data_IF_782793167458
#
_entry.id   IF_782793167458
#
_cell.length_a   1.000
_cell.length_b   1.000
_cell.length_c   1.000
_cell.angle_alpha   90.00
_cell.angle_beta   90.00
_cell.angle_gamma   90.00
#
_symmetry.space_group_name_H-M   'P 1'
#
loop_
_entity.id
_entity.type
_entity.pdbx_description
1 polymer ?
#
# COMPACT_ATOMS: atom_id res chain seq x y z
N UNK A 1 -1.50 23.83 9.33
CA UNK A 1 -2.80 23.72 9.28
C UNK A 1 -3.19 22.78 7.71
N UNK A 2 -3.11 21.49 8.20
CA UNK A 2 -3.42 20.63 7.35
C UNK A 2 -5.07 20.99 6.65
N UNK A 3 -4.87 21.05 5.28
CA UNK A 3 -5.92 21.81 4.36
C UNK A 3 -6.73 20.77 4.00
N UNK A 4 -8.19 20.54 4.17
CA UNK A 4 -8.87 19.40 3.49
C UNK A 4 -8.93 19.52 2.56
N UNK A 5 -9.90 18.48 1.51
CA UNK A 5 -10.09 18.85 -0.16
C UNK A 5 -11.14 19.46 0.06
N UNK A 6 -10.92 20.15 -1.23
CA UNK A 6 -12.40 21.10 -1.36
C UNK A 6 -13.08 19.83 -2.21
N UNK A 7 -14.14 20.53 -2.74
CA UNK A 7 -15.65 19.84 -3.53
C UNK A 7 -14.42 19.99 -5.13
N UNK A 8 -14.12 21.11 -5.59
CA UNK A 8 -13.43 20.96 -7.07
C UNK A 8 -12.32 20.25 -6.79
N UNK A 9 -11.30 19.98 -5.55
CA UNK A 9 -10.41 19.01 -5.44
C UNK A 9 -10.35 17.43 -5.76
N UNK A 10 -11.74 17.18 -4.93
CA UNK A 10 -12.93 15.64 -4.83
C UNK A 10 -13.17 15.96 -6.67
N UNK A 11 -13.75 16.31 -7.08
CA UNK A 11 -14.06 16.53 -8.12
C UNK A 11 -13.08 16.19 -9.42
N UNK A 12 -11.81 17.09 -8.75
CA UNK A 12 -10.62 16.41 -10.21
C UNK A 12 -10.26 15.34 -9.76
N UNK A 13 -10.11 14.79 -8.62
CA UNK A 13 -9.56 13.77 -8.14
C UNK A 13 -10.22 12.49 -8.82
N UNK A 14 -11.54 12.44 -8.44
CA UNK A 14 -12.48 11.65 -9.05
C UNK A 14 -12.52 11.75 -10.69
N UNK A 15 -11.94 12.56 -11.38
CA UNK A 15 -12.13 12.59 -12.73
C UNK A 15 -10.70 11.99 -13.04
N UNK A 16 -9.60 12.64 -12.60
CA UNK A 16 -8.15 12.08 -12.44
C UNK A 16 -8.05 10.26 -12.80
N UNK A 17 -8.32 9.84 -11.49
CA UNK A 17 -8.47 8.74 -11.02
C UNK A 17 -9.32 7.66 -11.83
N UNK A 18 -10.36 7.76 -12.12
CA UNK A 18 -11.44 6.92 -12.21
C UNK A 18 -12.00 6.93 -13.85
N UNK A 19 -11.16 8.37 -14.76
CA UNK A 19 -11.62 8.39 -15.75
C UNK A 19 -13.38 8.24 -16.41
N UNK A 20 -14.20 8.62 -15.59
CA UNK A 20 -15.28 8.77 -15.22
C UNK A 20 -16.10 8.81 -16.94
N UNK A 21 -17.33 7.96 -17.53
CA UNK A 21 -17.34 8.34 -18.87
C UNK A 21 -18.93 8.26 -18.99
N UNK A 22 -19.37 9.13 -19.94
CA UNK A 22 -20.87 9.02 -20.06
C UNK A 22 -21.59 7.86 -19.95
N UNK A 23 -22.88 7.69 -19.18
CA UNK A 23 -23.50 7.11 -18.05
C UNK A 23 -22.73 6.23 -17.41
N UNK A 24 -22.24 6.59 -16.53
CA UNK A 24 -21.30 6.18 -15.25
C UNK A 24 -22.89 5.83 -14.35
N UNK A 25 -22.75 4.80 -13.34
CA UNK A 25 -23.76 4.81 -12.56
C UNK A 25 -23.97 5.47 -11.39
N UNK A 26 -22.84 5.44 -10.70
CA UNK A 26 -22.90 6.24 -9.47
C UNK A 26 -21.28 6.14 -8.64
N UNK A 27 -21.37 7.28 -7.66
CA UNK A 27 -20.16 6.70 -7.05
C UNK A 27 -20.59 6.56 -5.33
N UNK A 28 -19.85 5.24 -5.01
CA UNK A 28 -20.06 5.26 -3.71
C UNK A 28 -19.08 5.51 -2.95
N UNK A 29 -18.72 6.40 -1.65
CA UNK A 29 -18.09 6.25 -0.53
C UNK A 29 -18.16 5.32 0.38
N UNK A 30 -17.58 3.94 0.55
CA UNK A 30 -17.42 3.32 1.92
C UNK A 30 -17.25 3.61 2.93
N UNK A 31 -17.58 3.16 3.82
CA UNK A 31 -16.95 3.03 5.77
C UNK A 31 -17.51 2.37 6.29
N UNK A 32 -16.72 1.84 7.07
CA UNK A 32 -16.66 0.77 8.30
C UNK A 32 -17.35 1.59 9.43
N UNK A 33 -18.48 1.13 10.06
CA UNK A 33 -18.40 1.38 11.68
C UNK A 33 -17.80 0.27 12.76
N UNK A 34 -17.74 0.61 13.92
CA UNK A 34 -17.09 0.12 15.19
C UNK A 34 -18.07 -0.42 15.85
N UNK A 35 -17.92 -1.58 16.47
CA UNK A 35 -18.68 -2.32 16.94
C UNK A 35 -18.36 -2.53 18.47
N UNK A 36 -19.25 -3.45 19.21
CA UNK A 36 -18.73 -3.86 20.66
C UNK A 36 -17.69 -4.50 21.11
N UNK A 37 -16.73 -5.19 19.71
CA UNK A 37 -15.78 -5.91 19.21
C UNK A 37 -14.67 -5.14 19.34
N UNK A 38 -14.89 -4.33 18.39
CA UNK A 38 -13.73 -3.42 18.06
C UNK A 38 -14.35 -1.21 18.52
N UNK A 39 -13.85 -1.46 19.22
CA UNK A 39 -14.56 0.03 20.11
C UNK A 39 -13.73 1.17 19.34
N UNK A 40 -14.63 2.39 18.86
CA UNK A 40 -14.18 3.47 17.99
C UNK A 40 -12.82 4.18 18.45
N UNK A 41 -12.83 5.56 17.69
CA UNK A 41 -11.28 5.76 18.06
C UNK A 41 -11.03 6.88 17.73
N UNK A 42 -10.64 8.32 17.69
CA UNK A 42 -10.84 9.41 17.36
C UNK A 42 -10.61 9.63 16.08
N UNK A 43 -9.58 8.71 15.40
CA UNK A 43 -9.26 8.56 13.93
C UNK A 43 -10.20 8.05 13.19
N UNK A 44 -10.39 6.98 13.59
CA UNK A 44 -11.54 6.94 13.03
C UNK A 44 -12.80 7.42 13.08
N UNK A 45 -12.91 8.37 13.70
CA UNK A 45 -14.34 8.81 14.05
C UNK A 45 -14.04 9.99 13.21
N UNK A 46 -13.37 10.11 12.83
CA UNK A 46 -12.37 11.89 11.92
C UNK A 46 -12.35 11.08 10.72
N UNK A 47 -12.04 9.82 10.14
CA UNK A 47 -12.17 9.78 8.85
C UNK A 47 -13.64 9.30 8.55
N UNK A 48 -14.50 9.01 9.37
CA UNK A 48 -15.56 8.85 8.92
C UNK A 48 -16.82 10.24 8.64
N UNK A 49 -16.10 11.14 9.29
CA UNK A 49 -17.16 12.42 9.19
C UNK A 49 -15.83 12.65 7.67
N UNK A 50 -14.98 12.63 8.16
CA UNK A 50 -14.35 12.91 6.71
C UNK A 50 -14.83 12.64 5.71
N UNK A 51 -14.98 11.06 5.61
CA UNK A 51 -15.76 10.64 4.39
C UNK A 51 -17.29 10.80 3.94
N UNK A 52 -17.88 11.12 4.98
CA UNK A 52 -19.60 12.03 4.84
C UNK A 52 -19.23 13.33 4.40
N UNK A 53 -18.31 13.78 4.92
CA UNK A 53 -18.54 15.39 4.01
C UNK A 53 -17.58 15.48 2.37
N UNK A 54 -17.11 14.49 1.84
CA UNK A 54 -16.36 14.37 0.91
C UNK A 54 -17.76 14.01 0.25
N UNK A 55 -18.43 12.71 0.69
CA UNK A 55 -19.70 12.24 -0.12
C UNK A 55 -20.97 13.53 -0.21
N UNK A 56 -20.71 13.99 0.30
CA UNK A 56 -21.93 15.77 0.50
C UNK A 56 -21.18 16.50 -0.50
N UNK A 57 -19.75 16.78 -0.31
CA UNK A 57 -19.34 17.78 -1.33
C UNK A 57 -19.62 17.24 -2.90
N UNK A 58 -19.34 15.91 -3.19
CA UNK A 58 -19.19 15.33 -3.99
C UNK A 58 -21.08 15.07 -4.75
N UNK A 59 -21.85 14.11 -3.70
CA UNK A 59 -23.45 14.76 -4.29
C UNK A 59 -24.10 16.04 -4.66
N UNK A 60 -23.35 17.36 -3.72
CA UNK A 60 -23.44 18.83 -4.49
C UNK A 60 -23.29 18.93 -6.27
N UNK A 61 -22.31 18.24 -6.33
CA UNK A 61 -21.51 18.15 -8.07
C UNK A 61 -21.91 17.35 -9.10
N UNK A 62 -22.80 16.66 -8.80
CA UNK A 62 -23.55 15.87 -9.95
C UNK A 62 -23.96 16.57 -11.31
N UNK A 63 -24.31 17.67 -11.31
CA UNK A 63 -24.16 18.19 -12.68
C UNK A 63 -22.67 18.32 -13.30
N UNK A 64 -21.71 18.11 -12.69
CA UNK A 64 -19.86 18.17 -13.49
C UNK A 64 -19.81 17.14 -13.53
N UNK A 65 -20.00 16.02 -12.76
CA UNK A 65 -19.81 14.42 -12.94
C UNK A 65 -20.42 13.50 -13.50
N UNK A 66 -21.70 14.10 -13.74
CA UNK A 66 -22.77 13.14 -14.54
C UNK A 66 -23.60 12.45 -14.21
N UNK A 67 -22.95 11.60 -13.14
CA UNK A 67 -24.31 10.81 -12.05
C UNK A 67 -24.29 10.81 -10.39
N UNK A 68 -24.70 10.19 -9.51
CA UNK A 68 -25.20 10.29 -8.02
C UNK A 68 -23.95 9.83 -7.36
N UNK A 69 -24.00 10.73 -6.35
CA UNK A 69 -22.57 9.92 -5.11
C UNK A 69 -23.32 9.86 -3.44
N UNK A 70 -22.81 8.89 -2.97
CA UNK A 70 -23.89 8.33 -2.02
C UNK A 70 -22.61 7.95 -1.30
N UNK A 71 -22.89 7.93 0.48
CA UNK A 71 -22.00 7.46 1.72
C UNK A 71 -22.67 6.23 1.72
N UNK A 72 -21.91 5.36 1.90
CA UNK A 72 -22.47 3.65 1.96
C UNK A 72 -21.66 3.25 3.21
N UNK A 73 -22.21 2.68 4.50
CA UNK A 73 -22.16 2.08 5.46
C UNK A 73 -21.86 1.04 5.54
N UNK A 74 -20.79 -0.21 6.59
CA UNK A 74 -21.36 -1.28 6.69
C UNK A 74 -20.45 -1.51 8.14
N UNK A 75 -21.18 -2.56 8.74
CA UNK A 75 -20.33 -3.07 10.08
C UNK A 75 -18.64 -3.65 9.97
N UNK A 76 -18.13 -3.53 10.89
CA UNK A 76 -16.57 -3.57 10.29
C UNK A 76 -16.42 -4.76 10.65
N UNK A 77 -14.90 -6.05 9.87
CA UNK A 77 -15.27 -7.21 9.41
C UNK A 77 -13.80 -7.78 10.11
N UNK A 78 -13.45 -6.69 11.52
CA UNK A 78 -12.47 -7.20 12.74
C UNK A 78 -11.56 -7.46 12.15
N UNK A 79 -10.75 -7.47 10.67
CA UNK A 79 -9.59 -7.67 10.63
C UNK A 79 -9.08 -6.97 9.18
N UNK A 80 -7.89 -6.22 8.63
CA UNK A 80 -7.61 -5.99 7.06
C UNK A 80 -7.71 -7.07 6.19
N UNK A 81 -8.44 -7.09 5.21
CA UNK A 81 -8.40 -7.69 4.01
C UNK A 81 -9.14 -8.91 4.25
N UNK A 82 -10.55 -8.50 5.42
CA UNK A 82 -11.79 -9.62 5.76
C UNK A 82 -12.89 -9.55 4.66
N UNK A 83 -13.32 -10.64 4.45
CA UNK A 83 -14.67 -10.35 3.76
C UNK A 83 -15.66 -9.40 3.89
N UNK A 84 -16.26 -8.76 3.13
CA UNK A 84 -16.97 -7.87 3.10
C UNK A 84 -18.38 -8.33 3.61
N UNK A 85 -19.47 -7.73 4.75
CA UNK A 85 -20.37 -7.94 4.91
C UNK A 85 -21.35 -8.53 3.89
N UNK A 86 -22.44 -8.96 3.92
CA UNK A 86 -23.95 -10.06 3.37
C UNK A 86 -24.47 -7.93 2.95
N UNK A 87 -24.31 -6.80 3.91
CA UNK A 87 -25.17 -6.01 3.28
C UNK A 87 -24.36 -4.80 3.88
N UNK A 88 -25.09 -3.76 3.24
CA UNK A 88 -24.63 -2.40 3.11
C UNK A 88 -25.87 -1.23 3.60
N UNK A 89 -25.56 -0.32 3.80
CA UNK A 89 -26.53 1.09 4.13
C UNK A 89 -26.09 1.92 3.36
N UNK A 90 -27.11 2.77 2.29
CA UNK A 90 -26.67 4.23 2.41
C UNK A 90 -27.57 5.18 3.42
N UNK A 91 -26.51 5.92 3.33
CA UNK A 91 -26.43 7.11 4.84
C UNK A 91 -27.76 8.02 4.21
N UNK A 92 -29.09 8.45 4.70
CA UNK A 92 -29.94 9.09 4.41
C UNK A 92 -29.91 10.86 5.06
N UNK A 93 -30.84 11.45 5.09
CA UNK A 93 -30.49 12.86 5.76
C UNK A 93 -30.55 12.94 7.36
N UNK A 94 -30.58 11.78 7.93
CA UNK A 94 -30.44 11.80 9.56
C UNK A 94 -29.07 12.24 9.72
N UNK A 95 -28.54 12.02 11.11
CA UNK A 95 -27.41 11.82 11.68
C UNK A 95 -26.29 10.63 11.32
N UNK A 96 -25.34 10.69 11.28
CA UNK A 96 -24.01 9.51 10.63
C UNK A 96 -24.26 8.72 11.74
N UNK A 97 -24.80 7.37 11.73
CA UNK A 97 -24.64 6.24 12.45
C UNK A 97 -23.45 6.34 12.93
N UNK A 98 -23.43 6.10 14.52
CA UNK A 98 -21.68 6.21 15.35
C UNK A 98 -21.11 4.50 14.91
N UNK A 99 -22.08 3.56 15.56
CA UNK A 99 -21.47 2.33 15.60
C UNK A 99 -22.58 1.09 14.28
N UNK A 100 -21.75 0.22 14.39
CA UNK A 100 -22.67 -0.83 13.25
C UNK A 100 -24.36 -0.98 14.70
N UNK A 101 -24.17 -1.05 15.27
CA UNK A 101 -25.72 -1.20 16.25
C UNK A 101 -26.92 -0.18 15.71
N UNK A 102 -26.42 1.22 15.40
CA UNK A 102 -27.16 2.28 15.12
C UNK A 102 -27.79 1.69 13.75
N UNK A 103 -27.41 1.27 12.82
CA UNK A 103 -27.75 0.83 11.49
C UNK A 103 -29.50 0.04 11.82
N UNK A 104 -30.14 0.40 11.27
CA UNK A 104 -31.62 0.40 10.44
C UNK A 104 -31.43 -1.31 10.11
N UNK A 105 -31.90 -2.19 10.51
CA UNK A 105 -31.76 -3.77 9.29
C UNK A 105 -32.95 -3.58 8.47
N UNK A 106 -33.92 -2.74 8.52
CA UNK A 106 -35.08 -2.78 7.14
C UNK A 106 -34.65 -1.82 6.13
N UNK A 107 -33.26 -1.21 6.48
CA UNK A 107 -32.58 -0.18 5.43
C UNK A 107 -31.25 -0.95 4.39
N UNK A 108 -31.16 -1.91 5.14
CA UNK A 108 -29.93 -2.86 4.52
C UNK A 108 -30.02 -3.18 2.91
N UNK A 109 -28.99 -2.99 2.35
CA UNK A 109 -29.17 -3.55 1.28
C UNK A 109 -28.32 -4.79 0.74
N UNK A 110 -28.39 -5.19 -0.19
CA UNK A 110 -27.22 -6.52 -0.66
C UNK A 110 -26.04 -5.51 -1.42
N UNK A 111 -24.74 -6.07 -1.09
CA UNK A 111 -23.72 -5.10 -1.56
C UNK A 111 -23.63 -5.30 -3.39
N UNK A 112 -23.92 -6.31 -3.73
CA UNK A 112 -24.25 -6.85 -5.48
C UNK A 112 -25.51 -5.64 -5.66
N UNK A 113 -26.08 -5.07 -4.38
CA UNK A 113 -27.25 -4.06 -5.13
C UNK A 113 -26.63 -2.75 -5.30
N UNK A 114 -25.71 -2.85 -4.35
CA UNK A 114 -24.63 -1.50 -3.90
C UNK A 114 -23.73 -1.07 -5.36
N UNK A 115 -22.97 -2.42 -5.93
CA UNK A 115 -22.46 -2.57 -7.02
C UNK A 115 -22.90 -2.33 -8.27
N UNK A 116 -24.11 -3.11 -8.71
CA UNK A 116 -25.58 -2.66 -9.60
C UNK A 116 -25.65 -1.11 -9.73
N UNK A 117 -25.72 0.18 -8.78
CA UNK A 117 -25.97 1.22 -8.71
C UNK A 117 -24.62 2.45 -8.83
N UNK A 118 -23.27 1.45 -8.25
CA UNK A 118 -22.35 2.26 -8.29
C UNK A 118 -21.18 1.61 -9.56
N UNK A 119 -20.78 2.02 -10.36
CA UNK A 119 -19.43 1.59 -11.12
C UNK A 119 -18.06 2.38 -10.54
N UNK A 120 -18.10 3.65 -9.31
CA UNK A 120 -16.97 3.66 -8.85
C UNK A 120 -16.83 3.57 -7.22
N UNK A 121 -15.76 3.07 -6.61
CA UNK A 121 -16.06 3.09 -4.74
C UNK A 121 -15.02 3.50 -4.47
N UNK A 122 -15.03 4.59 -3.74
CA UNK A 122 -13.83 5.13 -3.01
C UNK A 122 -14.27 4.76 -1.20
N UNK A 123 -13.19 3.65 -0.75
CA UNK A 123 -13.13 2.96 0.62
C UNK A 123 -12.29 3.75 1.56
N UNK A 124 -13.12 4.51 2.57
CA UNK A 124 -12.06 5.31 3.62
C UNK A 124 -11.80 4.80 4.83
N UNK A 125 -11.52 3.66 5.12
CA UNK A 125 -11.69 2.59 6.13
C UNK A 125 -11.26 2.50 7.13
N UNK A 126 -11.27 1.90 8.11
CA UNK A 126 -10.31 1.46 9.34
C UNK A 126 -9.49 -0.15 8.97
N UNK A 127 -10.57 -1.07 8.61
CA UNK A 127 -9.76 -2.28 7.92
C UNK A 127 -9.96 -2.27 6.61
N UNK A 128 -8.48 -2.75 6.23
CA UNK A 128 -8.73 -2.47 4.72
C UNK A 128 -9.55 -3.45 4.12
N UNK A 129 -10.37 -2.90 2.86
CA UNK A 129 -11.17 -3.20 2.20
C UNK A 129 -10.73 -3.87 0.50
N UNK A 130 -9.15 -3.67 0.55
CA UNK A 130 -8.47 -3.23 -0.68
C UNK A 130 -8.67 -5.24 -1.21
N UNK A 131 -8.26 -6.37 -0.54
CA UNK A 131 -8.62 -7.63 -1.43
C UNK A 131 -9.66 -7.66 -1.58
N UNK A 132 -11.15 -7.70 -0.77
CA UNK A 132 -12.41 -7.69 -1.28
C UNK A 132 -13.07 -7.40 -2.35
N UNK A 133 -12.52 -5.84 -2.24
CA UNK A 133 -12.61 -5.18 -3.57
C UNK A 133 -12.35 -5.53 -4.95
N UNK A 134 -11.19 -6.14 -4.82
CA UNK A 134 -10.15 -6.60 -6.32
C UNK A 134 -11.40 -8.04 -6.25
N UNK A 135 -11.85 -8.52 -5.26
CA UNK A 135 -12.05 -9.59 -6.13
C UNK A 135 -13.71 -9.47 -6.19
N UNK A 136 -14.44 -8.54 -5.61
CA UNK A 136 -15.89 -7.68 -6.11
C UNK A 136 -15.28 -7.45 -7.38
N UNK A 137 -14.54 -6.45 -7.68
CA UNK A 137 -14.03 -5.77 -9.33
C UNK A 137 -14.18 -7.34 -10.15
N UNK A 138 -13.21 -8.20 -10.09
CA UNK A 138 -13.51 -9.46 -10.77
C UNK A 138 -14.77 -9.80 -11.70
N UNK A 139 -15.88 -9.85 -10.38
CA UNK A 139 -17.09 -10.12 -10.73
C UNK A 139 -17.96 -8.89 -11.13
N UNK A 140 -17.97 -7.74 -11.06
CA UNK A 140 -19.28 -6.56 -10.87
C UNK A 140 -18.45 -5.85 -11.72
N UNK A 141 -18.82 -5.01 -13.05
CA UNK A 141 -18.19 -3.74 -13.44
C UNK A 141 -18.17 -2.53 -12.63
N UNK A 142 -17.39 -2.52 -11.32
CA UNK A 142 -17.27 -1.36 -10.08
C UNK A 142 -15.59 -1.22 -10.60
N UNK A 143 -15.03 -0.25 -10.44
CA UNK A 143 -13.76 0.09 -9.92
C UNK A 143 -13.52 0.42 -8.55
N UNK A 144 -12.80 0.52 -7.46
CA UNK A 144 -12.52 1.03 -6.85
C UNK A 144 -10.99 1.43 -6.33
N UNK A 145 -10.98 2.60 -5.62
CA UNK A 145 -10.22 3.23 -4.61
C UNK A 145 -10.12 2.91 -2.78
N UNK A 146 -9.08 2.04 -2.37
CA UNK A 146 -8.83 1.77 -1.04
C UNK A 146 -8.10 2.64 -0.61
N UNK A 147 -8.42 3.29 0.95
CA UNK A 147 -7.25 4.05 1.54
C UNK A 147 -7.48 3.87 3.11
N UNK A 148 -7.02 2.79 3.83
CA UNK A 148 -7.26 2.01 4.85
C UNK A 148 -6.60 2.90 5.82
N UNK A 149 -6.99 2.88 7.00
CA UNK A 149 -6.27 4.02 8.18
C UNK A 149 -6.13 5.51 7.68
N UNK A 150 -6.53 5.82 6.47
CA UNK A 150 -6.38 7.17 5.63
C UNK A 150 -6.85 8.46 6.85
N UNK A 151 -5.69 9.33 7.17
CA UNK A 151 -5.83 10.21 8.07
C UNK A 151 -5.67 11.54 6.87
N UNK A 152 -6.08 12.85 7.99
CA UNK A 152 -5.63 14.21 7.49
C UNK A 152 -4.70 14.45 6.62
N UNK A 153 -3.95 13.79 7.03
CA UNK A 153 -2.72 14.37 7.21
C UNK A 153 -2.31 13.87 6.02
N UNK A 154 -2.73 12.90 4.89
CA UNK A 154 -2.19 11.96 3.82
C UNK A 154 -2.47 12.64 3.08
N UNK A 155 -4.07 13.72 2.86
CA UNK A 155 -4.74 14.89 1.81
C UNK A 155 -3.90 15.38 0.75
N UNK A 156 -2.38 15.86 1.18
CA UNK A 156 -1.84 16.34 0.08
C UNK A 156 -1.64 15.41 -1.05
N UNK A 157 -1.09 14.31 -0.39
CA UNK A 157 -0.93 13.14 -1.66
C UNK A 157 -2.11 13.02 -2.64
N UNK A 158 -2.95 13.47 -2.34
CA UNK A 158 -4.49 13.50 -3.12
C UNK A 158 -4.34 14.38 -3.94
N UNK A 159 -3.49 15.21 -3.80
CA UNK A 159 -3.93 16.88 -4.75
C UNK A 159 -2.63 16.35 -5.96
N UNK A 160 -1.42 14.87 -6.04
CA UNK A 160 -0.61 14.98 -6.91
C UNK A 160 -1.10 14.54 -8.45
N UNK A 161 -0.24 14.88 -9.50
CA UNK A 161 -0.82 14.58 -10.90
C UNK A 161 -0.42 12.95 -10.65
N UNK A 162 -1.26 12.32 -10.42
CA UNK A 162 -1.70 10.79 -10.71
C UNK A 162 -1.37 10.63 -12.13
N UNK A 163 -1.47 11.09 -13.09
CA UNK A 163 -0.88 11.16 -14.75
C UNK A 163 0.57 11.31 -14.44
N UNK A 164 1.47 11.75 -13.73
CA UNK A 164 2.93 12.18 -13.66
C UNK A 164 3.13 10.98 -12.98
N UNK A 165 2.77 10.57 -11.68
CA UNK A 165 2.85 9.46 -10.67
C UNK A 165 3.06 8.02 -11.36
N UNK A 166 2.19 7.78 -12.34
CA UNK A 166 1.93 6.64 -13.08
C UNK A 166 2.69 6.73 -14.16
N UNK A 167 3.07 7.40 -14.79
CA UNK A 167 3.88 7.73 -15.71
C UNK A 167 5.57 7.45 -14.92
N UNK A 168 5.80 7.37 -14.09
CA UNK A 168 7.22 7.31 -13.34
C UNK A 168 7.24 6.26 -12.71
N UNK A 169 6.16 5.47 -12.06
CA UNK A 169 5.81 4.29 -11.82
C UNK A 169 5.67 3.43 -12.87
N UNK A 170 5.13 3.58 -14.16
CA UNK A 170 5.77 2.82 -14.95
C UNK A 170 6.61 2.37 -15.69
N UNK A 171 7.71 3.58 -15.96
CA UNK A 171 9.38 3.41 -15.81
C UNK A 171 9.71 2.30 -15.07
N UNK A 172 9.33 2.51 -13.91
CA UNK A 172 10.21 1.88 -12.65
C UNK A 172 9.80 0.43 -12.94
N UNK A 173 8.32 0.27 -13.07
CA UNK A 173 7.96 -1.04 -13.52
C UNK A 173 8.77 -2.09 -14.91
N UNK A 174 8.61 -1.18 -15.97
CA UNK A 174 9.16 -1.32 -17.24
C UNK A 174 11.55 -1.56 -16.44
N UNK A 175 11.37 -0.85 -15.61
CA UNK A 175 12.94 -1.48 -15.51
C UNK A 175 13.05 -2.61 -14.35
N UNK A 176 11.73 -3.15 -13.62
CA UNK A 176 11.93 -4.11 -13.04
C UNK A 176 11.59 -5.62 -13.83
N UNK A 177 10.78 -5.03 -14.41
CA UNK A 177 10.63 -6.52 -15.55
C UNK A 177 11.88 -6.91 -16.05
N UNK A 178 12.72 -6.02 -16.46
CA UNK A 178 13.83 -6.24 -17.44
C UNK A 178 14.92 -6.53 -16.45
N UNK A 179 14.99 -6.67 -14.96
CA UNK A 179 15.81 -6.99 -14.19
C UNK A 179 16.20 -8.16 -13.68
N UNK A 180 17.41 -8.66 -13.63
CA UNK A 180 17.42 -9.70 -13.17
C UNK A 180 18.11 -9.81 -11.13
N UNK A 181 18.65 -8.49 -10.71
CA UNK A 181 19.00 -8.38 -10.00
C UNK A 181 19.28 -6.71 -9.64
N UNK A 182 19.27 -6.30 -8.21
CA UNK A 182 18.81 -5.43 -7.70
C UNK A 182 20.25 -4.99 -7.18
N UNK A 183 21.49 -4.46 -7.19
CA UNK A 183 22.35 -4.18 -5.75
C UNK A 183 22.50 -2.91 -5.72
N UNK A 184 22.11 -3.27 -4.09
CA UNK A 184 21.67 -1.92 -3.19
C UNK A 184 23.41 -1.57 -2.11
N UNK A 185 23.29 -0.42 -2.11
CA UNK A 185 24.59 0.06 -1.00
C UNK A 185 23.83 0.66 0.37
N UNK A 186 24.61 0.62 1.51
CA UNK A 186 24.06 1.23 2.28
C UNK A 186 25.21 1.88 3.62
N UNK A 187 25.16 2.97 4.11
CA UNK A 187 25.62 3.67 5.33
C UNK A 187 25.43 3.15 5.79
N UNK A 188 25.79 3.61 7.77
CA UNK A 188 25.33 3.09 8.76
C UNK A 188 25.94 3.59 9.87
N UNK A 189 25.44 3.67 11.34
CA UNK A 189 26.60 4.16 12.45
C UNK A 189 27.68 2.48 12.11
N UNK A 190 27.21 1.45 11.94
CA UNK A 190 28.35 -0.01 12.48
C UNK A 190 29.10 -0.03 10.80
N UNK A 191 28.67 1.17 9.33
CA UNK A 191 30.05 1.06 8.30
C UNK A 191 28.90 0.51 7.19
N UNK A 192 29.70 0.24 6.14
CA UNK A 192 28.92 0.12 4.79
C UNK A 192 28.34 -1.56 4.93
N UNK A 193 27.05 -1.57 4.65
CA UNK A 193 25.98 -2.59 4.38
C UNK A 193 26.39 -2.84 2.25
N UNK A 194 26.09 -4.18 2.07
CA UNK A 194 25.81 -4.22 0.69
C UNK A 194 24.43 -5.58 0.35
N UNK A 195 23.34 -4.78 -0.22
CA UNK A 195 22.53 -6.14 -0.83
C UNK A 195 22.38 -6.73 -1.77
N UNK A 196 22.16 -7.88 -2.26
CA UNK A 196 21.97 -8.25 -3.41
C UNK A 196 20.66 -8.57 -3.31
N UNK A 197 19.68 -8.24 -4.41
CA UNK A 197 18.36 -8.91 -3.96
C UNK A 197 18.85 -9.58 -5.69
N UNK A 198 18.05 -11.16 -5.71
CA UNK A 198 17.88 -11.70 -7.13
C UNK A 198 16.51 -11.43 -7.45
N UNK A 199 16.39 -11.22 -8.79
CA UNK A 199 14.86 -10.77 -10.09
C UNK A 199 14.52 -11.48 -10.77
N UNK A 200 15.15 -12.64 -10.62
CA UNK A 200 14.83 -13.66 -11.97
C UNK A 200 13.62 -13.93 -11.53
N UNK A 201 12.98 -14.55 -12.81
CA UNK A 201 11.81 -15.35 -13.30
C UNK A 201 10.70 -14.67 -12.45
N UNK A 202 10.81 -13.27 -12.01
CA UNK A 202 9.93 -12.36 -11.36
C UNK A 202 9.62 -11.28 -12.51
N UNK A 203 8.39 -10.71 -12.00
CA UNK A 203 7.84 -9.55 -12.92
C UNK A 203 7.72 -8.16 -12.15
N UNK A 204 7.69 -6.94 -12.93
CA UNK A 204 7.94 -5.65 -11.87
C UNK A 204 6.17 -5.66 -11.86
N UNK A 205 5.56 -5.34 -10.72
CA UNK A 205 4.33 -4.56 -10.47
C UNK A 205 4.15 -3.20 -10.43
N UNK A 206 3.05 -2.52 -11.06
CA UNK A 206 2.53 -0.89 -11.17
C UNK A 206 1.49 -0.50 -10.14
N UNK A 207 1.69 0.29 -9.44
CA UNK A 207 0.83 0.77 -7.51
C UNK A 207 0.63 2.59 -8.45
N UNK A 208 0.42 3.00 -9.36
CA UNK A 208 0.15 4.02 -10.01
C UNK A 208 -0.86 5.30 -9.62
N UNK A 209 -1.62 4.72 -8.98
CA UNK A 209 -3.00 5.38 -8.94
C UNK A 209 -4.37 5.71 -9.89
N UNK A 210 -3.82 5.43 -11.03
CA UNK A 210 -4.99 5.12 -11.68
C UNK A 210 -5.96 3.84 -12.03
N UNK A 211 -7.40 4.39 -11.72
CA UNK A 211 -7.99 3.29 -11.73
C UNK A 211 -9.35 3.31 -12.60
N UNK A 212 -8.86 3.78 -14.30
CA UNK A 212 -9.68 4.15 -15.06
C UNK A 212 -10.89 2.63 -15.28
N UNK A 213 -10.53 1.42 -15.58
CA UNK A 213 -10.82 0.72 -15.85
C UNK A 213 -12.51 -0.66 -15.62
N UNK A 214 -12.64 -0.62 -15.93
CA UNK A 214 -13.79 -1.71 -14.86
C UNK A 214 -13.51 -2.79 -14.59
N UNK A 215 -13.50 -3.61 -13.25
CA UNK A 215 -13.15 -4.71 -12.62
C UNK A 215 -11.41 -4.30 -11.88
N UNK A 216 -11.09 -2.88 -11.74
CA UNK A 216 -10.10 -3.38 -11.23
C UNK A 216 -10.30 -2.34 -9.93
N UNK A 217 -9.06 -2.96 -8.75
CA UNK A 217 -9.14 -1.92 -7.78
C UNK A 217 -7.73 -1.88 -7.18
N UNK A 218 -7.49 -0.42 -6.56
CA UNK A 218 -6.15 0.00 -6.09
C UNK A 218 -6.05 0.49 -4.57
N UNK A 219 -5.07 0.70 -4.41
CA UNK A 219 -4.94 1.63 -3.27
C UNK A 219 -5.20 3.38 -3.78
N UNK A 220 -5.24 4.02 -2.92
CA UNK A 220 -4.92 5.43 -2.81
C UNK A 220 -4.46 6.36 -1.47
N UNK A 221 -3.86 7.02 -0.84
CA UNK A 221 -2.32 7.20 -2.18
C UNK A 221 -2.09 6.28 -2.41
N UNK A 222 -1.43 6.32 -3.70
CA UNK A 222 -0.34 4.88 -4.85
C UNK A 222 0.73 6.06 -5.30
N UNK A 223 1.80 5.34 -5.93
CA UNK A 223 2.87 6.19 -6.37
C UNK A 223 4.03 5.08 -6.27
N UNK A 224 4.08 3.90 -6.58
CA UNK A 224 5.30 2.82 -6.42
C UNK A 224 5.19 1.56 -7.84
N UNK A 225 6.46 1.41 -7.79
CA UNK A 225 6.59 0.04 -8.28
C UNK A 225 7.34 -0.95 -7.53
N UNK A 226 6.98 -2.15 -7.69
CA UNK A 226 7.50 -3.69 -6.69
C UNK A 226 7.94 -4.61 -7.32
N UNK A 227 8.67 -5.26 -7.33
CA UNK A 227 8.82 -6.56 -7.14
C UNK A 227 9.10 -7.83 -6.36
N UNK A 228 8.71 -8.83 -5.79
CA UNK A 228 8.97 -9.95 -5.18
C UNK A 228 10.16 -10.79 -5.69
N UNK A 229 11.39 -9.93 -4.53
CA UNK A 229 12.64 -11.22 -4.98
C UNK A 229 12.22 -12.18 -5.63
N UNK A 230 13.43 -13.05 -5.87
CA UNK A 230 12.97 -14.40 -5.97
C UNK A 230 13.76 -15.27 -5.03
N UNK A 231 13.00 -16.09 -4.64
CA UNK A 231 12.80 -17.00 -3.59
C UNK A 231 13.11 -18.19 -3.63
N UNK A 232 13.79 -18.49 -4.78
CA UNK A 232 14.73 -20.03 -4.57
C UNK A 232 13.87 -21.65 -4.82
N UNK A 233 12.93 -20.92 -5.71
CA UNK A 233 11.86 -22.24 -5.49
C UNK A 233 12.31 -23.12 -6.55
N UNK A 234 13.25 -23.04 -7.69
CA UNK A 234 13.52 -23.76 -8.71
C UNK A 234 14.66 -24.65 -8.18
N UNK A 235 14.64 -26.27 -7.79
CA UNK A 235 15.49 -26.73 -7.60
C UNK A 235 17.14 -26.58 -7.89
N UNK A 236 17.19 -26.32 -9.03
CA UNK A 236 18.27 -26.10 -9.61
C UNK A 236 19.00 -25.07 -9.91
N UNK A 237 18.43 -23.71 -9.51
CA UNK A 237 18.86 -22.65 -10.08
C UNK A 237 18.04 -21.70 -8.46
N UNK A 238 19.27 -22.06 -7.19
CA UNK A 238 19.26 -21.23 -5.76
C UNK A 238 18.30 -19.59 -6.12
N UNK A 239 17.94 -18.83 -5.08
CA UNK A 239 18.18 -17.61 -5.06
C UNK A 239 19.60 -17.14 -4.54
N UNK A 240 19.64 -15.99 -5.24
CA UNK A 240 21.39 -15.20 -4.79
C UNK A 240 21.30 -14.02 -4.19
N UNK A 241 19.91 -13.80 -3.67
CA UNK A 241 19.82 -12.80 -3.06
C UNK A 241 20.59 -12.96 -1.44
N UNK A 242 21.41 -12.09 -1.10
CA UNK A 242 22.16 -12.23 -0.20
C UNK A 242 22.91 -10.98 0.13
N UNK A 243 23.82 -10.82 1.23
CA UNK A 243 24.20 -9.30 1.85
C UNK A 243 23.58 -9.45 3.43
N UNK A 244 23.80 -7.99 3.73
CA UNK A 244 23.52 -7.35 4.99
C UNK A 244 22.38 -6.18 4.54
N UNK A 245 21.20 -6.14 5.17
CA UNK A 245 20.08 -5.40 5.68
C UNK A 245 19.83 -4.47 6.69
N UNK A 246 20.54 -3.53 6.56
CA UNK A 246 20.41 -2.43 8.29
C UNK A 246 19.18 -2.02 8.23
N UNK A 247 18.16 -2.37 9.14
CA UNK A 247 17.13 -1.49 9.90
C UNK A 247 16.95 -0.69 10.93
N UNK A 248 16.70 0.84 10.85
CA UNK A 248 16.76 0.81 12.08
C UNK A 248 15.49 1.25 13.11
N UNK A 249 15.54 0.55 14.80
CA UNK A 249 14.68 1.10 15.44
C UNK A 249 15.05 1.75 16.49
N UNK A 250 14.49 2.85 16.39
CA UNK A 250 14.63 4.06 17.64
C UNK A 250 15.86 4.85 17.31
N UNK A 251 16.97 4.26 18.14
CA UNK A 251 18.21 5.16 17.99
C UNK A 251 19.39 4.22 17.33
N UNK A 252 18.53 2.52 17.56
CA UNK A 252 19.89 1.38 17.17
C UNK A 252 19.61 0.97 15.77
N UNK A 253 20.63 0.51 14.95
CA UNK A 253 20.16 -0.07 13.46
C UNK A 253 20.61 -1.32 13.48
N UNK A 254 19.92 -2.10 13.73
CA UNK A 254 20.15 -3.47 13.69
C UNK A 254 19.96 -4.14 12.06
N UNK A 255 20.98 -4.92 12.28
CA UNK A 255 21.57 -5.58 10.66
C UNK A 255 21.64 -6.97 10.78
N UNK A 256 20.35 -7.31 9.56
CA UNK A 256 19.92 -8.72 9.29
C UNK A 256 21.27 -9.34 8.08
N UNK A 257 21.41 -10.36 8.78
CA UNK A 257 22.43 -11.30 7.18
C UNK A 257 21.53 -12.43 6.46
N UNK A 258 21.79 -11.67 5.25
CA UNK A 258 20.55 -12.58 4.07
C UNK A 258 21.23 -13.51 3.44
N UNK A 259 20.63 -14.43 3.74
CA UNK A 259 21.47 -15.81 2.18
C UNK A 259 19.96 -16.81 1.87
N UNK A 260 20.42 -16.39 0.60
CA UNK A 260 18.94 -17.45 -0.25
C UNK A 260 17.60 -16.53 0.10
N UNK A 261 17.53 -14.93 0.10
CA UNK A 261 16.26 -14.47 0.07
C UNK A 261 15.85 -14.61 1.75
N UNK A 262 16.57 -15.44 3.01
CA UNK A 262 16.32 -15.16 4.01
C UNK A 262 16.96 -14.26 4.76
N UNK A 263 16.56 -13.73 5.81
CA UNK A 263 17.41 -13.20 6.83
C UNK A 263 17.48 -14.63 8.05
N UNK A 264 18.94 -15.09 7.86
CA UNK A 264 19.35 -15.95 8.99
C UNK A 264 19.69 -16.02 10.11
N UNK A 265 20.37 -14.53 10.58
CA UNK A 265 20.51 -13.92 11.52
C UNK A 265 20.15 -12.51 11.62
N UNK A 266 20.43 -11.84 13.15
CA UNK A 266 20.83 -10.59 13.45
C UNK A 266 21.78 -10.76 13.74
N UNK A 267 22.66 -9.50 13.26
CA UNK A 267 24.17 -9.49 13.77
C UNK A 267 23.97 -8.80 15.06
N UNK A 268 25.26 -8.95 15.90
CA UNK A 268 25.87 -9.08 17.65
C UNK A 268 25.07 -7.36 17.23
N UNK A 269 24.39 -6.97 18.34
CA UNK A 269 23.43 -5.48 18.75
C UNK A 269 23.87 -5.67 20.02
N UNK A 270 22.67 -4.18 19.95
CA UNK A 270 21.78 -3.50 21.16
C UNK A 270 20.39 -4.17 21.36
N UNK A 271 19.83 -3.80 22.07
CA UNK A 271 18.35 -4.22 22.95
C UNK A 271 17.46 -4.80 22.08
N UNK A 272 17.49 -3.78 20.47
CA UNK A 272 16.68 -4.05 19.37
C UNK A 272 17.10 -5.47 18.75
N UNK A 273 18.41 -5.59 18.52
CA UNK A 273 18.73 -6.40 17.36
C UNK A 273 18.84 -7.99 18.96
N UNK A 274 19.10 -8.17 19.91
CA UNK A 274 18.54 -8.98 20.59
C UNK A 274 17.10 -9.46 20.65
N UNK A 275 16.40 -8.35 20.20
CA UNK A 275 14.60 -8.38 20.35
C UNK A 275 14.48 -9.03 19.11
N UNK A 276 14.88 -8.41 17.76
CA UNK A 276 14.78 -8.98 16.46
C UNK A 276 15.25 -10.39 15.99
N UNK A 277 16.38 -10.97 16.73
CA UNK A 277 17.49 -11.78 17.01
C UNK A 277 16.51 -13.54 16.88
N UNK A 278 15.68 -12.92 18.75
CA UNK A 278 14.62 -13.54 19.04
C UNK A 278 13.69 -13.49 18.43
N UNK A 279 12.73 -13.05 17.84
CA UNK A 279 11.32 -12.91 16.91
C UNK A 279 11.72 -13.74 15.60
N UNK A 280 13.28 -13.58 15.27
CA UNK A 280 13.22 -14.15 14.13
C UNK A 280 13.12 -15.50 13.65
N UNK A 281 14.25 -15.89 15.12
CA UNK A 281 14.21 -17.63 15.70
C UNK A 281 12.76 -17.89 16.16
N UNK A 282 12.09 -17.05 17.10
CA UNK A 282 10.84 -17.52 17.24
C UNK A 282 9.63 -17.92 15.71
N UNK A 283 10.06 -17.15 14.79
CA UNK A 283 8.87 -17.22 13.46
C UNK A 283 10.12 -17.09 12.44
N UNK A 284 10.43 -17.95 11.80
CA UNK A 284 11.71 -18.02 10.58
C UNK A 284 10.97 -17.33 9.24
N UNK A 285 10.01 -17.64 9.35
CA UNK A 285 9.09 -16.91 7.90
C UNK A 285 8.94 -15.59 8.50
N UNK A 286 8.97 -14.72 9.06
CA UNK A 286 8.96 -13.47 9.05
C UNK A 286 10.49 -12.75 8.26
N UNK A 287 11.74 -13.79 7.93
CA UNK A 287 12.88 -13.33 7.61
C UNK A 287 13.08 -13.74 6.15
N UNK A 288 11.91 -13.89 5.87
CA UNK A 288 11.88 -13.50 3.91
C UNK A 288 11.70 -12.33 3.63
N UNK A 289 12.46 -12.10 2.50
CA UNK A 289 12.44 -10.57 1.81
C UNK A 289 11.21 -10.97 0.79
N UNK A 290 9.92 -10.31 0.97
CA UNK A 290 8.36 -10.25 0.48
C UNK A 290 8.78 -9.39 -1.04
N UNK A 291 9.60 -8.26 -0.24
CA UNK A 291 9.37 -7.48 -1.44
C UNK A 291 10.73 -6.09 -1.80
N UNK A 292 10.78 -6.28 -3.16
CA UNK A 292 11.86 -4.71 -3.34
C UNK A 292 10.87 -3.57 -4.40
N UNK A 293 10.24 -2.59 -2.72
CA UNK A 293 9.47 -1.36 -3.57
C UNK A 293 10.08 -0.09 -3.80
N UNK A 294 10.03 0.62 -4.65
CA UNK A 294 10.25 2.07 -5.18
C UNK A 294 9.14 3.05 -5.43
N UNK A 295 9.16 3.54 -4.14
CA UNK A 295 8.29 4.65 -3.95
C UNK A 295 8.38 6.19 -4.98
N UNK A 296 7.73 6.97 -5.52
CA UNK A 296 7.83 8.32 -6.06
C UNK A 296 7.48 9.52 -5.25
N UNK A 297 6.77 9.41 -4.15
CA UNK A 297 6.26 10.29 -3.85
C UNK A 297 7.23 11.48 -2.98
N UNK A 298 8.32 10.83 -2.78
CA UNK A 298 8.80 12.14 -1.67
C UNK A 298 9.72 13.06 -3.03
N UNK A 299 9.82 12.68 -4.49
CA UNK A 299 10.53 13.55 -5.35
C UNK A 299 9.16 14.57 -5.46
N UNK A 300 7.71 14.94 -5.00
CA UNK A 300 7.15 15.35 -5.24
C UNK A 300 6.70 16.00 -3.79
N UNK A 301 8.03 15.90 -3.09
CA UNK A 301 7.73 16.82 -1.81
C UNK A 301 6.75 16.34 -0.61
N UNK A 302 5.94 14.67 -1.12
CA UNK A 302 4.99 14.36 0.31
C UNK A 302 6.22 13.81 0.84
N UNK A 303 5.75 14.01 2.41
CA UNK A 303 6.36 13.82 3.52
C UNK A 303 6.12 12.00 4.45
N UNK A 304 6.71 11.45 5.49
CA UNK A 304 6.02 10.21 5.85
C UNK A 304 4.81 11.00 7.27
N UNK A 305 3.84 10.44 6.99
CA UNK A 305 2.93 10.27 7.93
C UNK A 305 2.35 9.39 9.25
N UNK A 306 3.94 8.31 9.27
CA UNK A 306 3.55 7.38 10.37
C UNK A 306 2.36 6.63 9.77
N UNK A 307 2.12 6.41 8.77
CA UNK A 307 1.04 5.09 7.81
C UNK A 307 1.62 4.71 6.53
N UNK A 308 2.38 3.50 6.92
CA UNK A 308 2.66 2.66 5.94
C UNK A 308 1.81 2.93 4.25
N UNK A 309 0.44 3.09 4.33
CA UNK A 309 -0.29 3.20 2.96
C UNK A 309 0.32 4.31 2.26
N UNK A 310 1.40 4.97 2.80
CA UNK A 310 1.81 6.36 2.23
C UNK A 310 2.96 6.53 2.15
N UNK A 311 3.36 6.14 3.34
CA UNK A 311 5.31 5.85 3.70
C UNK A 311 6.08 5.44 2.71
N UNK A 312 5.63 3.65 2.41
CA UNK A 312 6.16 3.09 1.72
C UNK A 312 6.01 3.23 0.29
N UNK A 313 5.01 4.67 -0.13
CA UNK A 313 5.23 5.07 -1.69
C UNK A 313 6.04 6.11 -1.74
N UNK A 314 7.31 6.69 -0.81
CA UNK A 314 8.10 7.72 -0.37
C UNK A 314 9.27 7.50 -1.43
N UNK A 315 9.64 6.24 -1.32
CA UNK A 315 11.37 6.03 -1.87
C UNK A 315 11.49 4.40 -1.99
N UNK A 316 12.29 3.82 -1.74
CA UNK A 316 12.37 2.51 -1.65
C UNK A 316 12.04 2.02 -0.61
N UNK A 317 12.00 0.99 -0.43
CA UNK A 317 11.47 0.34 0.62
C UNK A 317 11.91 -1.62 0.35
N UNK A 318 11.76 -2.43 1.81
CA UNK A 318 12.15 -3.69 1.89
C UNK A 318 11.34 -4.42 2.39
N UNK A 319 10.25 -4.89 2.01
CA UNK A 319 9.28 -5.64 2.79
C UNK A 319 9.75 -7.01 3.42
N UNK A 320 9.53 -7.16 4.87
CA UNK A 320 9.88 -9.00 5.47
C UNK A 320 8.38 -9.65 5.38
N UNK A 321 8.63 -11.00 5.58
CA UNK A 321 7.40 -11.82 5.46
C UNK A 321 6.69 -12.58 4.50
N UNK A 322 5.48 -12.27 3.92
CA UNK A 322 4.42 -12.96 3.55
C UNK A 322 4.75 -12.10 1.85
N UNK A 323 4.33 -13.03 1.04
CA UNK A 323 4.72 -12.66 -0.43
C UNK A 323 3.92 -13.35 -1.71
N UNK A 324 3.08 -14.52 -0.88
CA UNK A 324 2.59 -14.99 -2.34
C UNK A 324 1.32 -14.09 -3.21
N UNK A 325 0.88 -13.05 -1.96
CA UNK A 325 -0.36 -12.32 -2.96
C UNK A 325 0.42 -10.87 -3.77
N UNK A 326 1.52 -11.40 -4.04
CA UNK A 326 2.44 -10.46 -4.83
C UNK A 326 3.19 -11.39 -6.02
N UNK A 327 3.25 -12.42 -5.62
CA UNK A 327 3.87 -13.88 -6.96
C UNK A 327 4.97 -14.11 -6.32
N UNK A 328 5.02 -14.97 -4.83
CA UNK A 328 6.31 -15.26 -4.38
C UNK A 328 5.50 -16.64 -3.73
N UNK A 329 6.31 -16.94 -2.38
CA UNK A 329 5.86 -18.39 -2.22
C UNK A 329 5.30 -18.45 -0.64
N UNK A 330 5.72 -17.27 0.31
CA UNK A 330 5.65 -17.61 1.59
C UNK A 330 4.27 -17.08 1.93
N UNK A 331 3.33 -17.83 2.47
CA UNK A 331 1.86 -17.99 2.72
C UNK A 331 1.54 -17.89 3.77
N UNK A 332 0.39 -17.80 4.37
CA UNK A 332 -0.12 -18.02 5.69
C UNK A 332 0.45 -19.58 6.08
N UNK A 333 0.70 -20.33 5.70
CA UNK A 333 1.09 -21.72 5.96
C UNK A 333 2.36 -21.88 6.59
N UNK A 334 3.12 -20.53 5.95
CA UNK A 334 4.54 -21.04 7.07
C UNK A 334 4.80 -20.51 7.58
N UNK A 335 3.91 -19.80 8.58
CA UNK A 335 3.85 -19.03 10.10
C UNK A 335 3.39 -19.81 10.60
N UNK A 336 3.88 -19.76 11.93
CA UNK A 336 3.87 -20.87 13.24
C UNK A 336 1.93 -20.33 13.51
N UNK A 337 1.60 -19.29 13.12
CA UNK A 337 -0.11 -18.93 13.49
C UNK A 337 -0.42 -17.60 12.81
N UNK A 338 -2.35 -17.91 12.76
CA UNK A 338 -2.44 -16.77 11.99
C UNK A 338 -1.60 -15.37 12.00
N UNK A 339 -2.13 -15.05 13.42
CA UNK A 339 -1.59 -13.80 14.28
C UNK A 339 -0.28 -13.40 14.12
N UNK A 340 0.59 -14.72 13.65
CA UNK A 340 2.08 -13.98 13.22
C UNK A 340 2.51 -13.50 11.93
N UNK A 341 1.25 -13.74 11.04
CA UNK A 341 1.41 -13.69 9.53
C UNK A 341 1.46 -11.89 9.56
N UNK A 342 2.88 -11.61 8.56
CA UNK A 342 3.14 -9.85 8.83
C UNK A 342 3.67 -10.00 7.31
N UNK A 343 3.35 -9.21 6.56
CA UNK A 343 3.96 -8.24 5.87
C UNK A 343 4.83 -6.74 6.50
N UNK A 344 5.83 -6.44 6.08
CA UNK A 344 6.50 -5.30 6.97
C UNK A 344 7.78 -4.51 6.20
N UNK A 345 7.01 -3.46 5.61
CA UNK A 345 7.71 -2.37 4.65
C UNK A 345 8.95 -1.68 5.07
N UNK A 346 9.77 -1.79 5.40
CA UNK A 346 11.33 -0.63 5.74
C UNK A 346 11.40 -0.20 4.74
N UNK A 347 11.03 1.20 4.68
CA UNK A 347 11.07 2.52 4.21
C UNK A 347 12.33 3.61 3.88
N UNK A 348 13.27 3.29 3.57
CA UNK A 348 14.45 4.10 3.73
C UNK A 348 14.45 5.72 2.70
N UNK A 349 13.51 6.48 3.69
CA UNK A 349 13.99 7.26 3.32
C UNK A 349 14.54 8.35 4.58
N UNK A 350 15.09 9.08 4.52
CA UNK A 350 16.01 10.19 5.85
C UNK A 350 14.99 10.54 7.15
N UNK A 351 13.80 10.96 6.83
CA UNK A 351 12.79 10.85 7.59
C UNK A 351 12.33 9.92 8.47
N UNK A 352 12.05 8.70 8.15
CA UNK A 352 12.19 7.26 8.37
C UNK A 352 12.92 6.30 9.37
N UNK A 353 14.21 6.81 8.78
CA UNK A 353 15.60 5.93 8.57
C UNK A 353 16.63 6.98 8.70
N UNK A 354 16.57 7.84 9.55
CA UNK A 354 17.60 8.93 9.49
C UNK A 354 19.06 8.28 9.63
N UNK A 355 19.31 6.81 10.35
CA UNK A 355 20.17 6.74 10.22
C UNK A 355 21.22 5.79 9.96
N UNK A 356 20.40 5.18 8.29
CA UNK A 356 20.66 4.31 7.14
C UNK A 356 20.85 5.44 6.39
N UNK A 357 21.52 4.94 5.60
CA UNK A 357 21.96 6.22 4.33
C UNK A 357 22.01 5.09 3.24
N UNK A 358 20.98 5.44 1.97
CA UNK A 358 20.80 4.64 0.84
C UNK A 358 21.89 5.47 -0.01
N UNK A 359 23.28 4.80 -0.12
CA UNK A 359 24.14 5.08 -1.03
C UNK A 359 24.00 5.28 -2.29
N UNK A 360 23.59 4.01 -2.83
CA UNK A 360 23.11 3.57 -4.30
C UNK A 360 22.17 2.45 -4.22
N UNK A 361 21.47 2.70 -5.73
CA UNK A 361 20.62 1.11 -6.03
C UNK A 361 21.18 0.61 -7.25
N UNK A 362 21.53 -0.24 -7.51
CA UNK A 362 21.98 -0.22 -9.11
C UNK A 362 21.07 -1.46 -9.78
N UNK A 363 20.19 -1.29 -10.67
CA UNK A 363 19.21 -3.09 -11.24
C UNK A 363 20.82 -3.37 -12.29
N UNK A 364 20.26 -4.68 -12.12
CA UNK A 364 21.18 -5.76 -13.15
C UNK A 364 20.27 -6.10 -13.95
N UNK A 365 20.45 -5.88 -15.56
CA UNK A 365 19.83 -6.04 -16.97
C UNK A 365 20.31 -7.50 -17.34
N UNK A 366 20.00 -8.68 -17.70
CA UNK A 366 20.21 -10.01 -18.21
C UNK A 366 21.08 -9.69 -19.16
N UNK A 367 21.72 -8.61 -19.86
CA UNK A 367 22.56 -8.25 -20.64
C UNK A 367 23.73 -7.73 -20.34
N UNK A 368 23.99 -8.31 -18.86
CA UNK A 368 24.84 -7.55 -17.85
C UNK A 368 24.97 -6.41 -17.85
N UNK A 369 24.20 -5.00 -18.52
CA UNK A 369 23.89 -3.90 -18.50
C UNK A 369 23.85 -3.56 -16.55
N UNK A 370 24.36 -2.56 -16.16
CA UNK A 370 24.37 -1.72 -14.86
C UNK A 370 23.85 -0.67 -14.81
N UNK A 371 22.03 -0.57 -14.39
CA UNK A 371 21.82 0.62 -14.43
C UNK A 371 21.30 1.49 -13.38
N UNK A 372 21.87 2.25 -12.79
CA UNK A 372 22.00 3.20 -11.86
C UNK A 372 20.62 3.72 -11.46
N UNK A 373 19.88 3.49 -10.53
CA UNK A 373 18.78 3.76 -10.21
C UNK A 373 18.54 4.98 -9.29
N UNK A 374 19.42 4.69 -8.27
CA UNK A 374 19.26 5.89 -7.07
C UNK A 374 20.97 5.85 -6.51
N UNK A 375 21.04 7.17 -6.30
CA UNK A 375 22.57 7.67 -6.00
C UNK A 375 22.13 8.81 -4.56
N UNK A 376 22.58 8.69 -3.31
CA UNK A 376 22.68 9.01 -1.99
C UNK A 376 20.87 9.25 -1.73
N UNK A 377 20.11 8.00 -1.66
CA UNK A 377 19.01 8.29 -1.76
C UNK A 377 17.87 8.70 -2.69
N UNK A 378 18.59 9.47 -3.67
CA UNK A 378 17.27 10.32 -4.64
C UNK A 378 17.72 9.26 -5.95
N UNK A 379 16.55 9.29 -6.73
CA UNK A 379 16.38 8.75 -7.74
C UNK A 379 17.30 9.34 -9.06
N UNK A 380 18.16 8.40 -9.68
CA UNK A 380 19.51 9.17 -10.88
C UNK A 380 18.72 10.39 -11.43
N UNK A 381 19.27 11.16 -12.06
CA UNK A 381 19.21 12.33 -12.68
C UNK A 381 19.12 12.09 -14.27
N UNK A 382 18.05 12.31 -14.65
CA UNK A 382 17.34 11.98 -16.29
C UNK A 382 16.76 10.78 -16.14
N UNK A 383 16.25 10.03 -14.84
CA UNK A 383 15.43 8.77 -14.95
C UNK A 383 13.88 8.89 -15.38
N UNK A 384 13.73 10.00 -15.16
CA UNK A 384 12.09 10.50 -15.48
C UNK A 384 11.67 11.93 -16.03
#
# INVERSE_FOLDING_TARGET
MVQDMTAEELVALVTRVFRPVPGERGLAILVDLPDAQVPDTPAWRERRDMAAAWAAMLAGRREELGFDTHLALYPNVHTNNGDLPAQAWLQGDGPLPQRAEDLDPAAALPFPDLYAGHSILIALTTFSATAPLKMAARQFPIRAATMPGFSRAMVPSLRLDYGEVNRRVQLLKDLLDRAEGADLRFTHPGGAANLHLDLRHRTGHASGGLIPDLGTAGNLPSGEAYIVPYEGERPQDPSRTAGLLPVQFGDEVVCYAIEGNVARCVLPGGPEAAREAALLAAEPAYGNLAELGLGVLAAFGVKPVGVVLLDEKLGLHIAFGRSEHFGGQVGPSAFSRPEAVVHIDRVYVPETQPRVQVDSVTLRLEDGTALPLMRAGDYAPGLF
#
